data_IF_322859621623
#
_entry.id   IF_322859621623
#
_cell.length_a   1.000
_cell.length_b   1.000
_cell.length_c   1.000
_cell.angle_alpha   90.00
_cell.angle_beta   90.00
_cell.angle_gamma   90.00
#
_symmetry.space_group_name_H-M   'P 1'
#
loop_
_entity.id
_entity.type
_entity.pdbx_description
1 polymer ?
#
# COMPACT_ATOMS: atom_id res chain seq x y z
N UNK A 1 14.59 18.52 1.10
CA UNK A 1 14.92 17.48 0.85
C UNK A 1 14.33 16.14 0.91
N UNK A 2 14.11 15.73 -0.03
CA UNK A 2 13.13 14.67 0.06
C UNK A 2 13.54 13.31 0.90
N UNK A 3 12.44 12.35 1.24
CA UNK A 3 12.88 11.75 1.91
C UNK A 3 13.18 9.91 1.62
N UNK A 4 14.48 9.74 1.52
CA UNK A 4 14.46 8.48 0.83
C UNK A 4 14.85 7.72 1.52
N UNK A 5 14.49 6.12 1.27
CA UNK A 5 14.60 4.65 2.41
C UNK A 5 15.42 3.98 1.29
N UNK A 6 16.26 3.10 2.34
CA UNK A 6 16.74 2.36 1.52
C UNK A 6 16.02 0.79 0.94
N UNK A 7 15.07 0.67 1.28
CA UNK A 7 13.79 -0.47 0.75
C UNK A 7 12.62 0.39 1.25
N UNK A 8 11.41 -0.49 0.13
CA UNK A 8 10.24 -0.93 0.43
C UNK A 8 9.62 -0.69 1.72
N UNK A 9 10.10 -1.57 2.88
CA UNK A 9 9.74 -1.26 4.03
C UNK A 9 10.24 -0.30 4.88
N UNK A 10 11.07 0.19 5.04
CA UNK A 10 11.36 1.39 5.76
C UNK A 10 10.39 2.60 5.19
N UNK A 11 10.52 2.61 3.57
CA UNK A 11 9.32 3.34 3.11
C UNK A 11 7.82 3.52 3.69
N UNK A 12 7.53 2.26 3.46
CA UNK A 12 6.47 2.08 4.38
C UNK A 12 6.06 2.51 5.79
N UNK A 13 7.04 1.82 6.49
CA UNK A 13 7.52 1.94 7.76
C UNK A 13 7.50 3.69 7.96
N UNK A 14 8.15 4.45 7.49
CA UNK A 14 7.90 5.93 7.86
C UNK A 14 6.68 6.80 7.50
N UNK A 15 6.35 6.34 6.34
CA UNK A 15 5.37 6.70 5.86
C UNK A 15 3.94 6.81 6.64
N UNK A 16 3.88 5.56 7.69
CA UNK A 16 2.63 5.52 8.41
C UNK A 16 3.48 5.96 9.89
N UNK A 17 4.42 5.97 10.24
CA UNK A 17 4.74 6.52 11.29
C UNK A 17 4.39 8.63 10.71
N UNK A 18 4.70 9.15 9.67
CA UNK A 18 4.09 10.19 9.28
C UNK A 18 2.64 10.52 9.17
N UNK A 19 2.02 9.76 9.09
CA UNK A 19 0.82 9.71 9.32
C UNK A 19 0.51 9.57 10.80
N UNK A 20 -0.29 10.84 11.02
CA UNK A 20 -0.78 10.98 12.43
C UNK A 20 -1.80 10.30 12.50
N UNK A 21 -2.44 8.86 11.81
CA UNK A 21 -3.46 7.84 12.64
C UNK A 21 -3.11 7.77 13.42
N UNK A 22 -3.96 8.35 14.77
CA UNK A 22 -4.47 7.92 15.75
C UNK A 22 -4.86 6.30 15.95
N UNK A 23 -5.72 6.39 17.11
CA UNK A 23 -6.40 5.61 17.06
C UNK A 23 -7.43 4.88 15.99
N UNK A 24 -7.22 5.53 14.67
CA UNK A 24 -8.13 5.31 13.65
C UNK A 24 -7.61 4.32 12.55
N UNK A 25 -8.07 3.35 11.97
CA UNK A 25 -7.56 2.80 11.15
C UNK A 25 -7.21 3.20 10.02
N UNK A 26 -5.55 2.57 9.83
CA UNK A 26 -4.87 3.29 8.58
C UNK A 26 -5.46 3.24 7.22
N UNK A 27 -5.58 4.33 6.74
CA UNK A 27 -5.81 4.23 5.16
C UNK A 27 -4.89 4.38 4.37
N UNK A 28 -4.51 3.45 3.54
CA UNK A 28 -3.09 3.77 3.02
C UNK A 28 -3.73 2.65 1.23
N UNK A 29 -3.35 3.66 0.14
CA UNK A 29 -3.29 3.05 -1.07
C UNK A 29 -2.10 3.05 -1.83
N UNK A 30 -1.18 1.77 -2.58
CA UNK A 30 -0.15 1.56 -2.39
C UNK A 30 -0.38 1.03 -4.43
N UNK A 31 0.35 1.31 -4.67
CA UNK A 31 0.80 0.87 -6.27
C UNK A 31 1.65 1.42 -6.55
N UNK A 32 2.10 0.54 -7.31
CA UNK A 32 4.61 0.24 -8.05
C UNK A 32 4.13 1.20 -8.82
N UNK A 33 3.57 2.04 -9.88
CA UNK A 33 3.56 2.96 -10.58
C UNK A 33 2.90 3.48 -11.53
N UNK A 34 2.90 4.93 -12.14
CA UNK A 34 1.61 4.90 -13.06
C UNK A 34 1.63 4.15 -13.71
N UNK A 35 2.02 3.53 -14.29
CA UNK A 35 1.63 2.48 -15.31
C UNK A 35 0.89 1.48 -15.24
N UNK A 36 0.91 0.64 -13.59
CA UNK A 36 -0.14 -0.03 -13.02
C UNK A 36 -1.22 0.52 -11.89
N UNK A 37 -1.72 1.88 -12.51
CA UNK A 37 -3.19 2.07 -11.56
C UNK A 37 -4.23 1.40 -11.84
N UNK A 38 -4.08 -0.01 -13.20
CA UNK A 38 -5.32 -0.19 -12.77
C UNK A 38 -5.37 -0.86 -11.30
N UNK A 39 -4.28 -1.86 -10.83
CA UNK A 39 -4.38 -2.25 -9.87
C UNK A 39 -3.43 -1.83 -8.10
N UNK A 40 -4.53 -1.37 -7.62
CA UNK A 40 -3.98 -0.80 -6.12
C UNK A 40 -4.37 -1.84 -5.37
N UNK A 41 -3.36 -1.60 -4.18
CA UNK A 41 -3.45 -2.25 -3.29
C UNK A 41 -4.18 -1.32 -1.91
N UNK A 42 -4.99 -1.96 -0.95
CA UNK A 42 -5.58 -0.60 -0.41
C UNK A 42 -5.47 -1.44 0.62
N UNK A 43 -4.89 -0.39 2.14
CA UNK A 43 -5.44 -1.21 3.49
C UNK A 43 -7.02 -1.48 4.19
N UNK A 44 -7.32 -2.24 5.21
CA UNK A 44 -8.97 -1.92 5.46
C UNK A 44 -9.42 -1.09 6.07
N UNK A 45 -8.68 -0.08 6.57
CA UNK A 45 -9.22 1.29 6.42
C UNK A 45 -10.33 1.90 5.27
N UNK A 46 -9.77 1.46 3.78
CA UNK A 46 -10.39 1.57 2.91
C UNK A 46 -11.75 1.01 2.63
N UNK A 47 -11.82 -0.31 3.12
CA UNK A 47 -12.50 -1.32 2.78
C UNK A 47 -14.03 -1.02 2.08
N UNK A 48 -14.60 -0.08 3.47
CA UNK A 48 -15.99 0.13 3.25
C UNK A 48 -16.40 0.92 1.91
N UNK A 49 -15.32 2.09 2.12
CA UNK A 49 -15.30 3.28 1.31
C UNK A 49 -15.79 2.93 -0.25
N UNK A 50 -14.62 1.58 -0.35
CA UNK A 50 -14.18 1.30 -1.40
C UNK A 50 -15.46 -0.15 -2.08
N UNK A 51 -16.07 -0.64 -0.69
CA UNK A 51 -17.01 -1.53 -1.48
C UNK A 51 -18.53 -0.50 -1.88
N UNK A 52 -18.67 1.02 -0.98
CA UNK A 52 -19.60 1.85 -1.31
C UNK A 52 -19.59 2.23 -3.05
N UNK A 53 -18.54 2.44 -3.51
CA UNK A 53 -17.90 3.02 -4.84
C UNK A 53 -18.11 1.66 -6.20
N UNK A 54 -19.51 2.43 -6.77
CA UNK A 54 -19.65 1.63 -8.27
C UNK A 54 -18.41 2.01 -8.69
N UNK A 55 -17.69 2.57 -8.85
CA UNK A 55 -16.62 2.93 -10.05
C UNK A 55 -14.92 2.04 -9.61
N UNK A 56 -15.55 1.57 -8.58
CA UNK A 56 -14.18 0.51 -7.64
C UNK A 56 -14.84 -1.47 -7.63
N UNK A 57 -14.08 -1.91 -7.84
CA UNK A 57 -14.22 -3.06 -7.92
C UNK A 57 -12.90 -3.94 -6.68
N UNK A 58 -13.35 -4.57 -5.90
CA UNK A 58 -12.24 -5.20 -5.09
C UNK A 58 -12.35 -6.82 -5.57
N UNK A 59 -11.15 -7.29 -5.66
CA UNK A 59 -10.73 -8.41 -5.68
C UNK A 59 -11.16 -8.84 -3.95
N UNK A 60 -11.64 -10.15 -3.93
CA UNK A 60 -12.20 -10.08 -2.65
C UNK A 60 -11.04 -11.18 -1.50
N UNK A 61 -9.78 -11.14 -1.96
CA UNK A 61 -8.61 -11.92 -1.06
C UNK A 61 -8.24 -10.77 -0.57
N UNK A 62 -7.45 -11.19 0.75
CA UNK A 62 -6.84 -10.24 1.60
C UNK A 62 -5.74 -10.92 1.18
N UNK A 63 -4.62 -10.06 1.26
CA UNK A 63 -3.26 -10.40 0.81
C UNK A 63 -2.19 -9.91 1.90
N UNK A 64 -1.86 -10.81 2.61
CA UNK A 64 -0.35 -10.10 3.36
C UNK A 64 0.38 -9.19 2.20
N UNK A 65 1.11 -8.51 2.89
CA UNK A 65 2.36 -7.26 1.95
C UNK A 65 3.42 -8.00 2.29
N UNK A 66 3.54 -8.52 1.97
CA UNK A 66 5.17 -9.46 2.06
C UNK A 66 6.64 -9.23 1.47
N UNK A 67 7.57 -9.22 2.29
CA UNK A 67 8.65 -8.78 1.55
C UNK A 67 10.27 -9.52 1.74
N UNK A 68 10.61 -9.60 1.21
CA UNK A 68 12.24 -9.55 0.93
C UNK A 68 12.97 -9.94 1.97
N UNK A 69 13.97 -10.50 1.52
CA UNK A 69 15.32 -10.13 2.50
C UNK A 69 15.79 -9.58 2.31
N UNK A 70 15.62 -8.52 1.54
CA UNK A 70 16.58 -7.35 1.69
C UNK A 70 15.53 -5.93 1.75
N UNK A 71 13.94 -6.50 2.20
CA UNK A 71 13.17 -5.35 2.47
C UNK A 71 12.02 -4.95 1.36
N UNK A 72 12.39 -5.64 0.73
CA UNK A 72 11.27 -4.97 -0.80
C UNK A 72 10.49 -5.63 -0.93
N UNK A 73 9.64 -5.48 -1.80
CA UNK A 73 8.00 -6.24 -1.76
C UNK A 73 8.46 -7.15 -2.78
N UNK A 74 7.77 -8.37 -2.50
CA UNK A 74 7.93 -9.73 -2.67
C UNK A 74 6.61 -9.37 -4.25
N UNK A 75 7.17 -9.91 -5.29
CA UNK A 75 6.02 -10.08 -6.43
C UNK A 75 6.21 -8.74 -7.28
N UNK A 76 6.96 -7.69 -6.89
CA UNK A 76 7.24 -6.50 -7.70
C UNK A 76 8.54 -6.85 -8.11
N UNK A 77 8.54 -7.63 -9.47
CA UNK A 77 9.80 -8.25 -10.53
C UNK A 77 10.00 -6.58 -10.73
N UNK A 78 11.27 -6.56 -10.76
CA UNK A 78 12.24 -5.17 -11.04
C UNK A 78 12.58 -5.81 -12.81
N UNK A 79 11.91 -5.24 -13.67
CA UNK A 79 12.54 -5.67 -15.06
C UNK A 79 13.96 -4.75 -15.36
#
# INVERSE_FOLDING_TARGET
>A
MPVIMPNDKLTIQIAIKCCVANDRPLRVVHFRDTYSLVDIKISEGLLDETLANPQLTVDKQPLNLAFDSEGNIEGYKNA
#
